data_IF_126880410855
#
_entry.id   IF_126880410855
#
_cell.length_a   1.000
_cell.length_b   1.000
_cell.length_c   1.000
_cell.angle_alpha   90.00
_cell.angle_beta   90.00
_cell.angle_gamma   90.00
#
_symmetry.space_group_name_H-M   'P 1'
#
loop_
_entity.id
_entity.type
_entity.pdbx_description
1 polymer ?
#
# COMPACT_ATOMS: atom_id res chain seq x y z
N UNK A 1 11.40 -13.18 -13.62
CA UNK A 1 11.06 -11.92 -13.31
C UNK A 1 10.60 -12.03 -12.15
N UNK A 2 11.33 -11.30 -10.87
CA UNK A 2 11.02 -11.31 -9.96
C UNK A 2 9.63 -10.68 -9.64
N UNK A 3 8.39 -11.60 -9.13
CA UNK A 3 6.88 -11.67 -8.82
C UNK A 3 7.00 -10.24 -7.79
N UNK A 4 6.40 -8.91 -8.43
CA UNK A 4 6.25 -7.69 -7.49
C UNK A 4 4.91 -8.18 -7.01
N UNK A 5 5.12 -8.80 -6.53
CA UNK A 5 3.45 -9.05 -5.51
C UNK A 5 3.55 -8.23 -4.25
N UNK A 6 3.06 -6.89 -4.30
CA UNK A 6 2.68 -6.17 -3.98
C UNK A 6 1.38 -5.28 -4.19
N UNK A 7 0.36 -4.75 -3.27
CA UNK A 7 -0.75 -4.45 -3.72
C UNK A 7 -0.32 -2.67 -3.94
N UNK A 8 0.61 -1.99 -3.29
CA UNK A 8 1.03 -0.53 -3.60
C UNK A 8 2.94 -0.61 -3.90
N UNK A 9 3.05 0.07 -4.92
CA UNK A 9 4.80 0.70 -4.72
C UNK A 9 4.45 2.32 -3.94
N UNK A 10 5.17 2.73 -2.99
CA UNK A 10 5.44 3.33 -2.55
C UNK A 10 6.92 4.06 -2.60
N UNK A 11 7.19 5.59 -3.56
CA UNK A 11 8.94 6.09 -3.39
C UNK A 11 8.78 7.01 -2.91
N UNK A 12 9.15 7.22 -1.71
CA UNK A 12 8.97 8.59 -0.64
C UNK A 12 9.47 9.54 -1.46
N UNK A 13 11.20 9.37 -2.34
CA UNK A 13 11.61 10.46 -2.75
C UNK A 13 11.20 11.49 -4.10
N UNK A 14 10.00 10.57 -4.40
CA UNK A 14 9.16 11.10 -5.51
C UNK A 14 7.50 11.37 -5.32
N UNK A 15 7.51 11.36 -4.09
CA UNK A 15 5.88 11.33 -3.69
C UNK A 15 5.53 10.61 -4.20
N UNK A 16 5.29 9.56 -4.66
CA UNK A 16 4.54 8.74 -5.41
C UNK A 16 4.12 7.38 -4.69
N UNK A 17 2.77 6.71 -5.11
CA UNK A 17 2.04 5.78 -4.93
C UNK A 17 1.29 5.07 -5.76
N UNK A 18 1.82 3.90 -6.45
CA UNK A 18 1.02 3.34 -7.93
C UNK A 18 1.03 2.23 -6.66
N UNK A 19 -0.56 2.10 -7.53
CA UNK A 19 -1.06 0.38 -7.26
C UNK A 19 -0.21 -0.35 -8.04
N UNK A 20 -0.88 -1.61 -7.52
CA UNK A 20 -0.10 -3.15 -8.55
C UNK A 20 -1.35 -3.22 -9.42
N UNK A 21 -0.56 -3.88 -10.40
CA UNK A 21 -1.78 -4.17 -11.79
C UNK A 21 -2.63 -5.03 -11.53
N UNK A 22 -2.29 -6.00 -10.91
CA UNK A 22 -3.79 -7.17 -10.32
C UNK A 22 -5.06 -6.09 -9.55
N UNK A 23 -4.86 -4.52 -8.67
CA UNK A 23 -5.66 -4.46 -8.46
C UNK A 23 -6.97 -3.74 -8.66
N UNK A 24 -8.07 -3.54 -8.89
CA UNK A 24 -9.45 -3.04 -9.79
C UNK A 24 -9.24 -1.78 -8.66
N UNK A 25 -9.58 -0.65 -9.67
CA UNK A 25 -9.78 0.45 -9.13
C UNK A 25 -10.40 0.96 -7.66
N UNK A 26 -11.02 -0.07 -7.59
CA UNK A 26 -11.44 0.72 -5.99
C UNK A 26 -10.87 -0.12 -5.15
N UNK A 27 -9.98 -1.19 -5.44
CA UNK A 27 -9.34 -1.97 -4.50
C UNK A 27 -8.34 -0.79 -4.15
N UNK A 28 -7.41 -0.33 -5.48
CA UNK A 28 -5.99 0.49 -5.64
C UNK A 28 -6.49 1.86 -5.06
N UNK A 29 -7.54 2.24 -4.76
CA UNK A 29 -8.23 3.60 -3.87
C UNK A 29 -7.54 3.00 -2.28
N UNK A 30 -8.81 2.19 -2.18
CA UNK A 30 -8.77 1.07 -0.49
C UNK A 30 -6.98 1.27 0.03
N UNK A 31 -6.33 0.63 -1.21
CA UNK A 31 -4.92 0.60 -0.46
C UNK A 31 -3.96 1.72 -0.12
N UNK A 32 -4.22 2.60 -1.17
CA UNK A 32 -3.72 4.18 -1.04
C UNK A 32 -4.62 4.57 0.18
N UNK A 33 -5.78 4.62 0.41
CA UNK A 33 -6.55 5.14 1.76
C UNK A 33 -5.69 4.68 2.83
N UNK A 34 -6.02 3.33 2.84
CA UNK A 34 -5.33 2.28 4.05
C UNK A 34 -3.67 3.24 4.24
N UNK A 35 -2.94 3.00 3.21
CA UNK A 35 -1.14 3.72 3.39
C UNK A 35 -1.17 4.80 4.10
N UNK A 36 -2.17 5.84 3.62
CA UNK A 36 -2.35 7.50 3.90
C UNK A 36 -2.63 7.45 5.62
N UNK A 37 -3.05 6.72 5.98
CA UNK A 37 -3.93 6.71 7.73
C UNK A 37 -3.26 5.35 8.51
N UNK A 38 -1.92 4.93 7.65
CA UNK A 38 -1.48 3.45 7.87
C UNK A 38 -0.57 5.01 9.37
N UNK A 39 -0.32 4.11 10.52
CA UNK A 39 0.07 4.83 11.65
C UNK A 39 -0.46 5.63 12.51
N UNK A 40 -1.78 6.53 11.73
CA UNK A 40 -2.52 7.81 12.67
C UNK A 40 -3.83 7.26 13.02
N UNK A 41 -4.01 6.33 12.81
CA UNK A 41 -5.38 5.74 13.51
C UNK A 41 -4.71 4.43 13.81
N UNK A 42 -5.60 3.70 15.33
CA UNK A 42 -5.70 2.92 15.87
C UNK A 42 -6.49 1.99 15.34
N UNK A 43 -6.56 0.56 14.58
CA UNK A 43 -7.58 0.47 13.55
C UNK A 43 -7.88 -1.37 14.39
N UNK A 44 -9.13 -1.25 15.03
CA UNK A 44 -9.47 -2.71 15.83
C UNK A 44 -10.64 -3.38 14.75
N UNK A 45 -10.98 -3.22 13.90
CA UNK A 45 -11.69 -3.96 12.70
C UNK A 45 -11.01 -4.24 11.47
N UNK A 46 -9.99 -5.12 11.80
CA UNK A 46 -9.36 -5.80 10.41
C UNK A 46 -10.39 -6.25 9.13
N UNK A 47 -10.62 -6.11 8.30
CA UNK A 47 -11.30 -7.14 6.92
C UNK A 47 -9.91 -7.46 6.25
N UNK A 48 -9.11 -6.66 5.75
CA UNK A 48 -8.19 -7.36 4.64
C UNK A 48 -6.92 -6.47 5.08
N UNK A 49 -5.52 -7.09 4.53
CA UNK A 49 -4.77 -6.55 4.23
C UNK A 49 -3.98 -6.44 3.15
N UNK A 50 -3.29 -5.10 3.12
CA UNK A 50 -2.52 -4.61 1.59
C UNK A 50 -1.09 -4.63 2.05
N UNK A 51 -0.51 -5.26 0.96
CA UNK A 51 1.02 -5.76 1.28
C UNK A 51 1.81 -4.27 0.37
N UNK A 52 2.49 -3.19 0.85
CA UNK A 52 2.99 -2.34 0.55
C UNK A 52 4.37 -2.46 0.33
N UNK A 53 5.06 -2.58 -1.22
CA UNK A 53 6.58 -2.33 -1.23
C UNK A 53 7.35 -0.77 -1.10
N UNK A 54 8.22 -0.67 -0.83
CA UNK A 54 8.70 1.15 -0.47
C UNK A 54 9.84 1.06 -1.18
N UNK A 55 10.14 1.64 -2.03
CA UNK A 55 11.20 1.65 -3.00
C UNK A 55 11.96 3.22 -2.84
N UNK A 56 13.28 2.85 -3.19
CA UNK A 56 14.33 3.96 -2.94
C UNK A 56 15.26 3.95 -4.25
N UNK A 57 15.28 5.60 -4.87
CA UNK A 57 16.01 5.52 -6.31
C UNK A 57 17.53 5.03 -5.44
N UNK A 58 18.75 4.10 -5.76
CA UNK A 58 19.57 4.19 -5.50
C UNK A 58 20.31 4.43 -7.10
N UNK A 59 21.49 4.67 -7.07
CA UNK A 59 22.42 4.60 -8.16
C UNK A 59 21.22 4.68 -9.66
N UNK A 60 20.45 5.51 -9.49
CA UNK A 60 19.51 5.78 -10.60
C UNK A 60 18.49 4.54 -11.00
N UNK A 61 18.22 3.35 -10.02
CA UNK A 61 17.70 2.29 -10.28
C UNK A 61 16.41 2.55 -8.98
N UNK A 62 15.39 1.89 -8.88
CA UNK A 62 14.50 1.69 -8.14
C UNK A 62 14.53 0.58 -7.20
N UNK A 63 14.86 0.61 -6.39
CA UNK A 63 15.24 -0.70 -5.61
C UNK A 63 14.14 -1.16 -4.13
N UNK A 64 13.31 -1.83 -4.23
CA UNK A 64 12.51 -2.05 -3.30
C UNK A 64 13.40 -2.43 -1.52
N UNK A 65 13.58 -1.83 -0.80
CA UNK A 65 14.20 -1.62 0.46
C UNK A 65 13.24 -2.07 1.81
N UNK A 66 12.47 -2.34 1.32
CA UNK A 66 11.07 -2.80 2.29
C UNK A 66 9.85 -3.00 1.82
N UNK A 67 9.41 -4.38 2.55
CA UNK A 67 7.97 -4.79 2.30
C UNK A 67 7.28 -4.76 3.78
N UNK A 68 5.74 -4.33 4.04
CA UNK A 68 4.94 -4.53 4.71
C UNK A 68 3.80 -4.56 4.48
N UNK A 69 3.11 -5.16 5.46
CA UNK A 69 1.34 -5.75 5.88
C UNK A 69 0.69 -4.63 6.56
N UNK A 70 -0.25 -3.60 5.41
CA UNK A 70 -0.83 -3.13 6.43
C UNK A 70 -2.73 -3.39 6.43
N UNK A 71 -3.17 -3.36 7.37
CA UNK A 71 -4.51 -3.14 8.16
C UNK A 71 -5.56 -2.91 6.86
N UNK A 72 -6.35 -2.88 5.97
CA UNK A 72 -7.52 -2.28 5.95
C UNK A 72 -8.92 -2.21 6.82
N UNK A 73 -9.89 -1.07 6.96
CA UNK A 73 -11.23 -1.37 7.78
C UNK A 73 -12.14 -1.44 6.99
N UNK A 74 -12.99 -2.55 7.74
CA UNK A 74 -14.61 -2.52 7.15
C UNK A 74 -14.90 -1.23 7.24
N UNK A 75 -16.11 -0.32 6.11
CA UNK A 75 -16.79 0.91 6.33
C UNK A 75 -17.45 0.44 7.53
N UNK A 76 -17.45 0.84 8.59
CA UNK A 76 -18.03 1.33 9.24
C UNK A 76 -19.00 1.85 9.13
N UNK A 77 -20.12 1.39 7.99
CA UNK A 77 -21.18 2.38 8.03
C UNK A 77 -22.63 0.96 7.47
N UNK A 78 -23.16 0.46 8.82
CA UNK A 78 -24.80 0.49 8.30
C UNK A 78 -24.75 -0.37 10.19
N UNK A 79 -24.71 0.37 11.00
CA UNK A 79 -25.89 0.16 12.26
C UNK A 79 -26.95 1.05 12.53
#
# INVERSE_FOLDING_TARGET
MQENNFDLLVIPQLCQTLPGPHLTPNQAQQAQTAWHAYGNTVRTNIEQTWTIAVAHLRDGELTITSKLTIPHLANEQAA
#
